data_IF_391492904750
#
_entry.id   IF_391492904750
#
_cell.length_a   1.000
_cell.length_b   1.000
_cell.length_c   1.000
_cell.angle_alpha   90.00
_cell.angle_beta   90.00
_cell.angle_gamma   90.00
#
_symmetry.space_group_name_H-M   'P 1'
#
loop_
_entity.id
_entity.type
_entity.pdbx_description
1 polymer ?
#
# COMPACT_ATOMS: atom_id res chain seq x y z
N UNK A 1 -59.60 17.66 1.52
CA UNK A 1 -58.51 16.19 1.13
C UNK A 1 -58.03 17.00 0.36
N UNK A 2 -56.30 16.89 0.74
CA UNK A 2 -55.34 17.25 -0.08
C UNK A 2 -55.06 16.12 -1.08
N UNK A 3 -55.34 16.37 -2.58
CA UNK A 3 -55.01 15.60 -3.74
C UNK A 3 -53.52 15.52 -3.80
N UNK A 4 -52.58 14.71 -2.97
CA UNK A 4 -51.30 14.57 -3.84
C UNK A 4 -51.39 13.84 -4.87
N UNK A 5 -50.86 14.31 -6.25
CA UNK A 5 -50.84 13.28 -7.47
C UNK A 5 -49.49 12.73 -7.00
N UNK A 6 -49.80 11.10 -8.05
CA UNK A 6 -48.77 10.13 -7.96
C UNK A 6 -47.85 10.24 -8.22
N UNK A 7 -46.37 10.03 -7.61
CA UNK A 7 -45.89 10.39 -8.78
C UNK A 7 -45.46 9.15 -9.51
N UNK A 8 -45.34 9.66 -11.58
CA UNK A 8 -45.11 9.20 -12.58
C UNK A 8 -43.64 9.27 -12.47
N UNK A 9 -43.52 7.96 -12.58
CA UNK A 9 -42.16 6.83 -12.54
C UNK A 9 -42.18 6.79 -14.24
N UNK A 10 -41.27 7.46 -14.95
CA UNK A 10 -41.36 7.16 -16.32
C UNK A 10 -39.33 6.45 -17.06
N UNK A 11 -39.72 5.33 -16.76
CA UNK A 11 -38.66 4.33 -17.16
C UNK A 11 -38.38 4.26 -18.71
N UNK A 12 -36.83 4.44 -19.00
CA UNK A 12 -36.92 4.55 -20.47
C UNK A 12 -35.61 3.46 -20.39
N UNK A 13 -35.55 2.13 -21.68
CA UNK A 13 -34.29 1.46 -21.72
C UNK A 13 -33.62 1.38 -22.56
N UNK A 14 -32.99 2.75 -22.81
CA UNK A 14 -32.01 3.62 -23.73
C UNK A 14 -30.80 3.58 -22.91
N UNK A 15 -29.63 3.45 -23.26
CA UNK A 15 -28.65 3.94 -23.33
C UNK A 15 -28.32 5.33 -22.22
N UNK A 16 -28.84 5.17 -20.58
CA UNK A 16 -28.51 6.26 -19.96
C UNK A 16 -26.96 6.46 -19.50
N UNK A 17 -26.05 6.96 -20.45
CA UNK A 17 -24.57 7.20 -20.58
C UNK A 17 -24.48 8.78 -20.94
N UNK A 18 -23.75 9.38 -19.67
CA UNK A 18 -23.07 10.65 -19.81
C UNK A 18 -21.41 10.81 -20.06
N UNK A 19 -21.07 11.48 -21.16
CA UNK A 19 -19.71 11.76 -21.41
C UNK A 19 -19.74 12.74 -19.93
N UNK A 20 -18.60 12.46 -18.80
CA UNK A 20 -18.04 12.59 -17.70
C UNK A 20 -16.81 12.75 -18.38
N UNK A 21 -16.30 14.12 -17.86
CA UNK A 21 -14.86 14.11 -17.14
C UNK A 21 -13.65 13.71 -16.67
N UNK A 22 -12.55 12.94 -16.99
CA UNK A 22 -11.45 11.95 -16.44
C UNK A 22 -11.80 12.12 -14.79
N UNK A 23 -12.13 11.07 -14.01
CA UNK A 23 -11.91 11.30 -12.82
C UNK A 23 -10.93 10.99 -12.15
N UNK A 24 -10.47 11.20 -11.15
CA UNK A 24 -9.23 10.83 -10.09
C UNK A 24 -9.28 10.54 -9.47
N UNK A 25 -8.81 9.84 -8.62
CA UNK A 25 -8.58 8.44 -7.92
C UNK A 25 -7.13 9.00 -6.83
N UNK A 26 -6.90 9.17 -5.75
CA UNK A 26 -5.85 9.11 -4.78
C UNK A 26 -5.47 8.43 -4.29
N UNK A 27 -4.97 6.87 -3.75
CA UNK A 27 -4.31 6.33 -2.86
C UNK A 27 -3.24 6.65 -2.14
N UNK A 28 -3.72 6.22 -0.97
CA UNK A 28 -2.66 6.65 0.27
C UNK A 28 -2.38 5.19 0.88
N UNK A 29 -1.02 4.82 0.73
CA UNK A 29 -0.51 3.84 1.24
C UNK A 29 -0.22 4.04 2.67
N UNK A 30 -0.47 2.72 3.62
CA UNK A 30 0.13 3.10 4.67
C UNK A 30 1.76 2.86 4.56
N UNK A 31 2.08 3.79 5.76
CA UNK A 31 3.95 3.60 6.04
C UNK A 31 4.38 2.09 5.92
N UNK A 32 5.59 2.02 5.17
CA UNK A 32 6.22 1.04 5.45
C UNK A 32 7.88 0.66 6.04
N UNK A 33 8.18 0.47 7.41
CA UNK A 33 9.36 0.36 8.24
C UNK A 33 10.16 -0.63 7.29
N UNK A 34 11.41 -0.08 7.21
CA UNK A 34 12.24 -0.93 6.42
C UNK A 34 14.00 -1.04 8.17
N UNK A 35 14.32 -2.47 7.96
CA UNK A 35 15.09 -2.42 8.76
C UNK A 35 16.49 -3.03 8.69
N UNK A 36 17.58 -2.15 8.38
CA UNK A 36 18.58 -2.87 7.89
C UNK A 36 19.83 -3.96 8.73
N UNK A 37 19.70 -4.95 8.90
CA UNK A 37 21.10 -5.44 9.83
C UNK A 37 22.33 -4.61 10.00
N UNK A 38 22.84 -4.75 10.94
CA UNK A 38 24.10 -4.17 11.30
C UNK A 38 25.00 -4.79 10.82
N UNK A 39 26.07 -4.69 10.60
CA UNK A 39 27.64 -5.06 9.73
C UNK A 39 27.85 -6.08 10.53
N UNK A 40 28.53 -7.46 9.85
CA UNK A 40 28.85 -8.37 10.48
C UNK A 40 30.71 -8.29 10.57
N UNK A 41 31.05 -8.53 11.80
CA UNK A 41 32.21 -8.51 12.06
C UNK A 41 32.57 -9.95 12.54
N UNK A 42 33.97 -9.96 11.69
CA UNK A 42 34.21 -11.57 11.50
C UNK A 42 35.93 -11.28 11.93
N UNK A 43 36.20 -12.24 12.81
CA UNK A 43 38.04 -12.05 13.13
C UNK A 43 38.66 -13.40 13.74
N UNK A 44 39.36 -14.13 12.10
CA UNK A 44 40.18 -15.45 11.81
C UNK A 44 41.15 -14.84 12.97
N UNK A 45 41.35 -15.71 14.25
CA UNK A 45 42.79 -15.49 14.82
C UNK A 45 43.34 -16.38 14.42
N UNK A 46 44.51 -16.29 13.98
CA UNK A 46 45.92 -16.91 13.59
C UNK A 46 46.40 -17.49 15.27
N UNK A 47 46.17 -19.07 15.00
CA UNK A 47 47.12 -19.69 16.04
C UNK A 47 48.40 -18.96 16.44
N UNK A 48 48.70 -18.86 17.50
CA UNK A 48 50.27 -18.69 17.80
C UNK A 48 50.60 -19.68 18.53
N UNK A 49 51.46 -20.07 18.49
CA UNK A 49 52.67 -21.49 19.05
C UNK A 49 53.42 -20.76 19.80
N UNK A 50 52.99 -20.24 21.38
CA UNK A 50 54.06 -19.83 22.39
C UNK A 50 54.77 -20.65 22.96
N UNK A 51 56.12 -20.92 22.59
CA UNK A 51 57.23 -22.25 23.02
C UNK A 51 57.81 -21.31 24.02
N UNK A 52 58.29 -22.11 25.12
CA UNK A 52 59.61 -21.42 26.35
C UNK A 52 60.92 -22.67 26.11
N UNK A 53 61.99 -21.99 26.44
CA UNK A 53 63.19 -22.57 26.41
C UNK A 53 63.63 -22.53 27.82
N UNK A 54 63.59 -23.80 28.39
CA UNK A 54 64.17 -23.92 29.59
C UNK A 54 65.23 -24.59 29.49
#
# INVERSE_FOLDING_TARGET
SVAVPQPIAESCNELCARQCPDSTAFIQPPPVVVTFPGPILSSFPQQAVVGSSG
#
